data_IF_326992875252
#
_entry.id   IF_326992875252
#
_cell.length_a   1.000
_cell.length_b   1.000
_cell.length_c   1.000
_cell.angle_alpha   90.00
_cell.angle_beta   90.00
_cell.angle_gamma   90.00
#
_symmetry.space_group_name_H-M   'P 1'
#
loop_
_entity.id
_entity.type
_entity.pdbx_description
1 polymer ?
#
# COMPACT_ATOMS: atom_id res chain seq x y z
N UNK A 1 28.61 0.68 5.57
CA UNK A 1 27.64 0.13 4.40
C UNK A 1 26.56 1.45 4.98
N UNK A 2 25.62 2.26 3.91
CA UNK A 2 24.62 3.18 4.08
C UNK A 2 23.64 2.28 3.87
N UNK A 3 22.94 2.55 4.64
CA UNK A 3 21.06 2.10 4.62
C UNK A 3 20.62 2.71 3.37
N UNK A 4 19.74 1.45 2.88
CA UNK A 4 19.12 1.67 1.69
C UNK A 4 17.49 2.60 2.40
N UNK A 5 16.56 2.89 0.71
CA UNK A 5 15.57 3.44 1.55
C UNK A 5 14.59 2.41 2.08
N UNK A 6 14.53 1.55 1.90
CA UNK A 6 13.51 -0.18 2.73
C UNK A 6 13.99 -0.03 4.28
N UNK A 7 15.09 0.16 4.05
CA UNK A 7 15.93 -0.13 5.72
C UNK A 7 15.29 0.61 6.53
N UNK A 8 15.70 2.27 6.17
CA UNK A 8 15.31 3.17 6.82
C UNK A 8 13.66 3.53 6.62
N UNK A 9 12.90 3.04 5.55
CA UNK A 9 10.95 2.75 5.73
C UNK A 9 10.97 2.02 6.95
N UNK A 10 11.60 1.07 6.84
CA UNK A 10 11.14 0.05 8.01
C UNK A 10 11.81 0.28 9.20
N UNK A 11 12.85 0.43 9.61
CA UNK A 11 12.99 1.57 10.67
C UNK A 11 12.28 2.50 11.17
N UNK A 12 11.74 3.56 10.56
CA UNK A 12 10.54 4.38 10.73
C UNK A 12 9.09 3.71 10.87
N UNK A 13 8.69 2.83 10.44
CA UNK A 13 7.84 1.85 10.59
C UNK A 13 7.72 1.55 12.27
N UNK A 14 8.91 0.36 11.70
CA UNK A 14 9.27 -0.15 13.42
C UNK A 14 8.69 1.19 14.75
N UNK A 15 10.02 2.04 14.66
CA UNK A 15 9.45 3.34 15.28
C UNK A 15 8.38 3.73 15.80
N UNK A 16 7.26 3.92 14.87
CA UNK A 16 5.98 4.09 14.95
C UNK A 16 5.29 3.35 15.38
N UNK A 17 5.05 2.11 15.52
CA UNK A 17 4.81 0.69 15.98
C UNK A 17 4.98 0.84 17.09
N UNK A 18 5.89 1.08 17.43
CA UNK A 18 6.70 0.63 19.24
C UNK A 18 6.68 1.76 20.41
N UNK A 19 6.59 3.30 19.29
CA UNK A 19 6.29 4.30 20.54
C UNK A 19 5.42 5.59 19.32
N UNK A 20 3.84 5.73 19.90
CA UNK A 20 3.07 6.17 19.41
C UNK A 20 2.19 6.60 20.51
N UNK A 21 2.38 6.42 21.91
CA UNK A 21 1.35 7.03 23.06
C UNK A 21 0.78 8.27 22.86
N UNK A 22 1.68 9.55 22.20
CA UNK A 22 1.29 10.92 22.38
C UNK A 22 0.69 10.55 20.90
N UNK A 23 0.39 9.59 20.07
CA UNK A 23 -0.65 9.63 18.40
C UNK A 23 -2.41 9.88 18.76
N UNK A 24 -3.18 10.53 17.56
CA UNK A 24 -3.95 10.01 17.91
C UNK A 24 -4.73 10.22 16.09
N UNK A 25 -5.81 9.44 16.26
CA UNK A 25 -6.36 9.37 14.99
C UNK A 25 -7.12 10.89 14.52
N UNK A 26 -6.66 11.22 13.31
CA UNK A 26 -7.02 12.83 12.74
C UNK A 26 -8.58 13.02 13.15
N UNK A 27 -9.82 11.70 12.98
CA UNK A 27 -11.16 12.31 13.09
C UNK A 27 -11.29 13.03 14.64
N UNK A 28 -10.61 12.03 15.42
CA UNK A 28 -10.62 12.11 16.83
C UNK A 28 -10.08 13.55 17.39
N UNK A 29 -9.15 13.61 16.68
CA UNK A 29 -8.27 15.31 17.04
C UNK A 29 -9.47 16.33 16.92
N UNK A 30 -9.58 16.28 15.48
CA UNK A 30 -10.81 17.02 14.79
C UNK A 30 -12.09 17.52 16.03
N UNK A 31 -12.76 16.04 16.38
CA UNK A 31 -14.02 16.03 17.21
C UNK A 31 -13.72 16.34 18.77
N UNK A 32 -12.42 16.54 18.95
CA UNK A 32 -12.36 16.80 20.47
C UNK A 32 -11.12 17.28 20.30
N UNK A 33 -10.86 18.90 20.40
CA UNK A 33 -9.34 19.35 20.07
C UNK A 33 -9.06 19.75 21.32
N UNK A 34 -9.37 19.45 22.39
CA UNK A 34 -9.46 20.16 23.81
C UNK A 34 -8.25 19.29 24.23
N UNK A 35 -8.92 17.80 24.13
CA UNK A 35 -9.26 16.50 25.02
C UNK A 35 -7.27 16.47 24.02
N UNK A 36 -6.91 16.29 22.61
CA UNK A 36 -5.85 15.95 21.71
C UNK A 36 -5.15 17.13 21.77
N UNK A 37 -5.25 18.06 22.08
CA UNK A 37 -4.21 19.54 22.05
C UNK A 37 -2.75 18.87 21.52
N UNK A 38 -2.24 18.18 22.53
CA UNK A 38 -0.86 18.13 22.00
C UNK A 38 -0.42 16.53 21.55
N UNK A 39 -1.89 16.14 21.22
CA UNK A 39 -1.12 14.67 20.37
C UNK A 39 -0.71 15.19 18.96
N UNK A 40 -0.13 13.98 18.66
CA UNK A 40 0.30 13.87 16.99
C UNK A 40 -1.30 13.41 16.08
N UNK A 41 -1.71 14.37 15.71
CA UNK A 41 -2.53 13.71 14.26
C UNK A 41 -2.32 12.85 13.17
N UNK A 42 -2.73 11.50 13.21
CA UNK A 42 -2.57 10.38 12.31
C UNK A 42 -3.23 9.76 11.41
N UNK A 43 -3.86 9.96 10.26
CA UNK A 43 -4.42 9.21 9.42
C UNK A 43 -3.60 7.72 8.12
N UNK A 44 -4.38 7.00 7.25
CA UNK A 44 -3.71 6.34 6.50
C UNK A 44 -2.71 7.62 5.77
N UNK A 45 -2.95 8.27 5.26
CA UNK A 45 -1.66 9.05 4.38
C UNK A 45 -0.87 9.49 5.21
N UNK A 46 -1.05 10.06 6.32
CA UNK A 46 -0.48 10.94 7.09
C UNK A 46 0.96 9.81 7.60
N UNK A 47 0.72 8.64 7.81
CA UNK A 47 1.82 7.95 8.42
C UNK A 47 2.65 7.44 7.29
N UNK A 48 2.20 6.95 5.74
CA UNK A 48 2.52 6.73 4.88
C UNK A 48 3.30 8.33 4.48
N UNK A 49 3.32 9.18 4.90
CA UNK A 49 4.14 10.45 4.23
C UNK A 49 5.22 10.59 5.24
N UNK A 50 5.27 10.42 6.65
CA UNK A 50 5.85 10.18 7.46
C UNK A 50 7.47 9.39 7.63
N UNK A 51 6.95 8.29 6.86
CA UNK A 51 7.87 6.88 5.83
C UNK A 51 8.90 7.73 5.03
N UNK A 52 7.98 8.00 4.45
CA UNK A 52 8.70 8.12 3.24
C UNK A 52 9.62 9.44 3.72
N UNK A 53 9.33 10.76 3.95
CA UNK A 53 10.01 12.03 4.21
C UNK A 53 11.18 11.36 4.87
N UNK A 54 10.75 10.46 6.06
CA UNK A 54 12.11 10.25 6.97
C UNK A 54 13.03 9.47 5.96
N UNK A 55 12.71 8.60 5.36
CA UNK A 55 13.39 7.77 4.11
C UNK A 55 13.77 8.58 3.39
N UNK A 56 13.61 9.65 2.93
CA UNK A 56 14.16 10.68 1.53
C UNK A 56 15.59 11.35 2.47
N UNK A 57 15.21 11.77 3.54
CA UNK A 57 15.94 12.78 4.26
C UNK A 57 17.13 12.39 4.71
N UNK A 58 17.21 10.75 5.17
CA UNK A 58 18.25 10.01 5.51
C UNK A 58 19.13 9.91 4.33
N UNK A 59 18.57 10.04 3.19
CA UNK A 59 19.39 9.31 1.81
C UNK A 59 19.86 11.06 1.46
N UNK A 60 19.47 12.09 2.05
CA UNK A 60 19.96 13.18 2.00
C UNK A 60 19.05 14.06 0.32
N UNK A 61 17.92 13.67 0.56
CA UNK A 61 16.80 13.69 -1.05
C UNK A 61 16.08 14.97 -0.04
N UNK A 62 16.44 16.25 0.39
CA UNK A 62 15.39 16.97 0.88
C UNK A 62 14.22 17.26 0.10
N UNK A 63 14.44 17.50 -1.33
CA UNK A 63 13.60 18.13 -2.21
C UNK A 63 12.53 16.86 -2.70
N UNK A 64 12.64 15.67 -2.78
CA UNK A 64 12.02 14.67 -3.08
C UNK A 64 11.16 14.76 -1.10
N UNK A 65 11.96 15.11 0.06
CA UNK A 65 10.90 14.80 1.20
C UNK A 65 9.73 15.64 1.23
N UNK A 66 10.09 17.06 0.81
CA UNK A 66 9.41 18.53 0.42
C UNK A 66 8.25 17.88 -0.44
N UNK A 67 8.80 17.33 -1.28
CA UNK A 67 7.64 17.19 -2.52
C UNK A 67 6.95 16.15 -1.94
N UNK A 68 6.97 15.18 -1.65
CA UNK A 68 6.02 13.72 -0.60
C UNK A 68 5.27 14.12 0.39
N UNK A 69 5.83 15.33 0.84
CA UNK A 69 4.81 15.69 2.08
C UNK A 69 3.43 17.02 1.58
N UNK A 70 3.97 17.53 0.55
CA UNK A 70 2.80 18.32 -0.57
C UNK A 70 2.02 17.18 -0.98
N UNK A 71 2.11 15.88 -1.55
CA UNK A 71 0.87 15.24 -2.08
C UNK A 71 0.37 14.03 -0.91
N UNK A 72 0.53 14.49 0.22
CA UNK A 72 -0.27 13.73 1.19
C UNK A 72 -2.22 13.99 0.76
N UNK A 73 -2.72 14.49 -0.24
CA UNK A 73 -4.03 14.68 -0.34
C UNK A 73 -4.70 13.39 -1.17
N UNK A 74 -3.79 12.80 -2.18
CA UNK A 74 -3.89 12.01 -3.28
C UNK A 74 -3.23 10.61 -3.61
N UNK A 75 -3.89 9.43 -3.12
CA UNK A 75 -2.32 8.43 -3.08
C UNK A 75 -2.04 8.34 -4.76
N UNK A 76 -2.50 8.36 -5.72
CA UNK A 76 -2.37 7.85 -6.42
C UNK A 76 -1.26 8.91 -7.08
N UNK A 77 -1.93 10.31 -6.76
CA UNK A 77 -0.40 11.18 -7.40
C UNK A 77 0.33 11.04 -6.62
N UNK A 78 0.83 11.08 -5.15
CA UNK A 78 2.02 10.06 -4.76
C UNK A 78 2.77 8.81 -5.41
N UNK A 79 1.83 7.51 -5.53
CA UNK A 79 2.31 7.14 -6.50
C UNK A 79 2.46 7.26 -7.83
N UNK A 80 2.51 7.67 -8.59
CA UNK A 80 3.26 8.64 -10.24
C UNK A 80 4.47 9.23 -9.62
N UNK A 81 4.41 9.75 -8.89
CA UNK A 81 5.59 10.41 -8.53
C UNK A 81 6.55 9.41 -7.95
N UNK A 82 6.81 8.97 -6.78
CA UNK A 82 7.32 7.96 -6.95
C UNK A 82 8.11 6.94 -8.13
N UNK A 83 7.09 6.73 -9.06
CA UNK A 83 7.45 5.59 -9.75
C UNK A 83 7.96 6.78 -11.06
N UNK A 84 7.41 7.76 -11.19
CA UNK A 84 8.05 8.46 -12.47
C UNK A 84 9.18 9.32 -11.77
N UNK A 85 9.29 9.54 -10.90
CA UNK A 85 11.02 10.34 -10.68
C UNK A 85 11.76 9.41 -9.86
N UNK A 86 11.19 8.73 -9.34
CA UNK A 86 12.55 7.74 -8.01
C UNK A 86 12.51 6.45 -8.96
N UNK A 87 11.59 5.77 -10.10
CA UNK A 87 11.91 5.06 -10.82
C UNK A 87 11.32 3.68 -9.93
N UNK A 88 10.16 3.96 -8.98
CA UNK A 88 9.71 2.74 -8.37
C UNK A 88 8.62 2.03 -8.91
N UNK A 89 8.57 0.91 -8.72
CA UNK A 89 7.63 0.08 -9.68
C UNK A 89 6.58 -0.68 -9.08
N UNK A 90 5.26 -0.29 -10.15
CA UNK A 90 4.12 -0.98 -9.37
C UNK A 90 3.76 -1.49 -9.70
N UNK A 91 2.85 -2.84 -8.52
CA UNK A 91 2.82 -3.85 -8.31
C UNK A 91 1.00 -4.13 -7.91
N UNK A 92 0.35 -4.28 -9.08
CA UNK A 92 -1.16 -5.03 -8.95
C UNK A 92 -1.05 -5.97 -8.37
N UNK A 93 -2.21 -5.63 -6.51
CA UNK A 93 -2.53 -6.43 -6.27
C UNK A 93 -3.67 -7.13 -6.00
N UNK A 94 -4.15 -8.63 -5.86
CA UNK A 94 -5.49 -9.07 -6.04
C UNK A 94 -5.80 -10.64 -5.73
N UNK A 95 -6.55 -10.88 -4.49
CA UNK A 95 -6.19 -12.51 -3.82
C UNK A 95 -7.26 -13.25 -4.41
N UNK A 96 -8.22 -12.73 -5.34
CA UNK A 96 -9.02 -13.08 -6.09
C UNK A 96 -9.35 -12.46 -7.57
N UNK A 97 -9.30 -12.09 -8.53
CA UNK A 97 -9.51 -11.74 -9.72
C UNK A 97 -10.77 -12.13 -10.12
N UNK A 98 -11.62 -13.25 -9.90
CA UNK A 98 -12.67 -13.65 -10.76
C UNK A 98 -13.63 -14.30 -9.52
N UNK A 99 -13.29 -13.88 -8.18
CA UNK A 99 -14.12 -14.41 -6.79
C UNK A 99 -13.67 -13.74 -5.74
N UNK A 100 -13.82 -12.27 -5.77
CA UNK A 100 -13.27 -11.33 -4.42
C UNK A 100 -14.28 -11.63 -3.29
N UNK A 101 -13.92 -12.05 -2.83
CA UNK A 101 -14.26 -11.93 -0.85
C UNK A 101 -15.88 -11.73 -0.56
N UNK A 102 -16.00 -10.09 -0.98
CA UNK A 102 -17.21 -9.20 -0.80
C UNK A 102 -18.16 -10.02 -2.53
N UNK A 103 -17.84 -10.13 -3.26
CA UNK A 103 -18.32 -10.06 -4.10
C UNK A 103 -18.64 -8.95 -5.15
N UNK A 104 -18.14 -7.67 -5.02
CA UNK A 104 -18.09 -6.27 -5.70
C UNK A 104 -17.22 -6.49 -6.75
N UNK A 105 -17.90 -6.27 -8.18
CA UNK A 105 -17.52 -6.30 -9.19
C UNK A 105 -16.41 -5.70 -9.43
N UNK A 106 -15.92 -4.07 -8.56
CA UNK A 106 -15.19 -3.50 -9.30
C UNK A 106 -13.63 -3.64 -9.34
N UNK A 107 -13.52 -4.92 -8.03
CA UNK A 107 -12.37 -5.69 -7.92
C UNK A 107 -11.83 -6.53 -8.92
N UNK A 108 -13.39 -7.19 -9.70
CA UNK A 108 -13.19 -7.32 -11.27
C UNK A 108 -12.57 -6.53 -12.40
N UNK A 109 -13.62 -5.81 -12.17
CA UNK A 109 -13.46 -4.67 -13.36
C UNK A 109 -12.06 -3.85 -13.38
N UNK A 110 -11.41 -3.75 -12.50
CA UNK A 110 -9.55 -3.16 -11.86
C UNK A 110 -8.65 -4.06 -12.65
N UNK A 111 -9.45 -4.83 -12.70
CA UNK A 111 -8.11 -6.10 -13.29
C UNK A 111 -8.51 -5.83 -14.60
N UNK A 112 -9.69 -6.91 -15.06
CA UNK A 112 -10.15 -7.18 -16.25
C UNK A 112 -9.94 -5.35 -17.51
N UNK A 113 -10.63 -4.46 -17.09
CA UNK A 113 -10.75 -3.48 -18.12
C UNK A 113 -9.76 -2.35 -17.72
N UNK A 114 -8.88 -2.25 -16.37
CA UNK A 114 -7.79 -1.65 -16.58
C UNK A 114 -6.17 -2.45 -16.33
N UNK A 115 -5.80 -3.11 -15.59
CA UNK A 115 -5.02 -3.84 -15.71
C UNK A 115 -4.33 -4.64 -16.57
N UNK A 116 -5.20 -5.30 -16.85
CA UNK A 116 -4.99 -5.84 -18.38
C UNK A 116 -5.15 -5.33 -19.69
N UNK A 117 -5.74 -4.24 -19.76
CA UNK A 117 -5.80 -3.87 -21.51
C UNK A 117 -5.15 -2.49 -21.16
N UNK A 118 -4.13 -1.77 -19.79
CA UNK A 118 -3.33 -0.62 -19.89
C UNK A 118 -2.38 -0.79 -19.37
N UNK A 119 -2.19 -1.50 -18.09
CA UNK A 119 -1.57 -2.06 -17.26
C UNK A 119 -1.39 -0.56 -16.36
N UNK A 120 -2.31 -0.41 -16.03
CA UNK A 120 -2.82 0.98 -14.93
C UNK A 120 -3.50 0.67 -13.94
N UNK A 121 -3.46 0.72 -12.57
CA UNK A 121 -4.63 1.07 -11.96
C UNK A 121 -5.21 2.09 -11.67
N UNK A 122 -6.48 2.26 -11.44
CA UNK A 122 -7.46 3.34 -11.11
C UNK A 122 -7.67 4.18 -12.73
N UNK A 123 -8.88 5.56 -12.20
CA UNK A 123 -8.97 6.35 -13.22
C UNK A 123 -7.87 7.61 -13.38
N UNK A 124 -7.34 6.85 -12.50
CA UNK A 124 -5.96 7.76 -12.11
C UNK A 124 -4.61 7.30 -13.04
N UNK A 125 -4.76 6.27 -13.56
CA UNK A 125 -3.78 5.92 -14.56
C UNK A 125 -2.21 5.26 -13.76
N UNK A 126 -2.08 4.72 -12.53
CA UNK A 126 -1.40 4.54 -12.36
C UNK A 126 -0.36 3.83 -12.89
N UNK A 127 0.36 3.78 -13.61
CA UNK A 127 1.39 2.67 -13.62
C UNK A 127 1.73 1.54 -13.28
N UNK A 128 1.58 0.33 -14.22
CA UNK A 128 1.79 -1.10 -13.52
C UNK A 128 2.98 -1.81 -14.01
N UNK A 129 3.72 -2.55 -13.07
CA UNK A 129 4.91 -3.16 -14.16
C UNK A 129 5.09 -4.82 -13.81
N UNK A 130 4.22 -4.92 -12.95
CA UNK A 130 3.85 -6.36 -12.35
C UNK A 130 2.99 -7.01 -11.70
N UNK A 131 2.30 -7.97 -11.40
CA UNK A 131 0.87 -8.34 -10.47
C UNK A 131 1.43 -9.46 -9.69
N UNK A 132 0.53 -8.88 -8.53
CA UNK A 132 0.22 -9.89 -7.38
C UNK A 132 -0.77 -10.63 -7.08
N UNK A 133 -1.49 -11.75 -7.73
CA UNK A 133 -2.68 -11.72 -8.15
C UNK A 133 -3.08 -13.32 -8.02
N UNK A 134 -4.27 -13.76 -7.21
CA UNK A 134 -5.28 -14.98 -6.90
C UNK A 134 -3.64 -16.03 -6.03
N UNK A 135 -3.69 -15.17 -5.33
CA UNK A 135 -2.82 -15.64 -4.03
C UNK A 135 -3.71 -16.01 -2.97
N UNK A 136 -4.55 -15.85 -2.92
CA UNK A 136 -5.83 -16.30 -1.69
C UNK A 136 -7.10 -16.13 -2.52
N UNK A 137 -7.61 -17.03 -3.57
CA UNK A 137 -8.62 -17.38 -3.84
C UNK A 137 -10.20 -18.05 -3.04
N UNK A 138 -10.72 -17.61 -3.23
CA UNK A 138 -11.78 -18.06 -2.42
C UNK A 138 -12.46 -19.26 -2.76
N UNK A 139 -12.61 -20.10 -1.64
CA UNK A 139 -13.52 -21.78 -1.40
C UNK A 139 -14.37 -21.55 -2.93
N UNK A 140 -15.68 -21.00 -2.82
CA UNK A 140 -16.82 -20.98 -3.37
C UNK A 140 -17.06 -19.97 -4.70
N UNK A 141 -17.46 -19.79 -5.60
CA UNK A 141 -17.82 -19.10 -6.98
C UNK A 141 -18.61 -17.96 -6.43
N UNK A 142 -18.12 -17.12 -6.13
CA UNK A 142 -18.60 -15.55 -5.46
C UNK A 142 -19.79 -14.98 -7.11
N UNK A 143 -19.16 -15.13 -7.98
CA UNK A 143 -19.97 -14.87 -9.00
C UNK A 143 -20.09 -16.13 -10.37
N UNK A 144 -20.98 -15.98 -10.74
CA UNK A 144 -21.71 -17.25 -11.55
C UNK A 144 -21.10 -17.46 -13.05
N UNK A 145 -20.43 -16.30 -13.65
CA UNK A 145 -20.14 -16.53 -14.85
C UNK A 145 -18.63 -16.46 -15.09
N UNK A 146 -17.74 -16.92 -14.00
CA UNK A 146 -16.42 -16.94 -13.95
C UNK A 146 -16.28 -18.14 -13.76
N UNK A 147 -14.81 -18.74 -13.82
CA UNK A 147 -14.38 -20.12 -13.55
C UNK A 147 -13.67 -19.44 -12.17
N UNK A 148 -13.67 -20.87 -11.01
CA UNK A 148 -12.84 -20.60 -9.96
C UNK A 148 -11.52 -20.28 -10.26
N UNK A 149 -10.39 -19.90 -9.53
CA UNK A 149 -9.54 -18.69 -9.44
C UNK A 149 -8.51 -20.64 -9.27
N UNK A 150 -7.13 -20.56 -10.22
CA UNK A 150 -6.41 -21.27 -10.04
C UNK A 150 -5.43 -20.50 -8.93
N UNK A 151 -4.98 -21.07 -7.61
CA UNK A 151 -4.49 -19.92 -6.79
C UNK A 151 -2.43 -20.21 -7.08
N UNK A 152 -1.80 -19.45 -6.83
CA UNK A 152 -0.41 -18.92 -7.54
C UNK A 152 0.16 -18.27 -6.11
N UNK A 153 0.83 -19.60 -5.21
CA UNK A 153 1.56 -19.00 -4.44
C UNK A 153 3.28 -19.00 -4.24
N UNK A 154 3.29 -19.22 -5.68
CA UNK A 154 4.94 -19.08 -5.86
C UNK A 154 5.25 -16.89 -6.10
N UNK A 155 4.29 -16.48 -6.73
CA UNK A 155 4.53 -14.66 -6.68
C UNK A 155 4.00 -14.61 -5.42
N UNK A 156 3.80 -14.85 -4.63
CA UNK A 156 2.98 -14.25 -2.76
C UNK A 156 4.32 -14.30 -2.32
N UNK A 157 4.93 -16.09 -2.03
CA UNK A 157 5.90 -16.10 -1.01
C UNK A 157 7.60 -15.53 -1.77
N UNK A 158 7.24 -14.76 -2.59
CA UNK A 158 7.87 -14.10 -3.49
C UNK A 158 8.11 -13.18 -2.78
N UNK A 159 6.89 -12.41 -3.13
CA UNK A 159 6.90 -10.96 -2.94
C UNK A 159 6.68 -10.46 -1.33
N UNK A 160 6.54 -11.67 -0.49
CA UNK A 160 6.58 -11.70 0.84
C UNK A 160 8.20 -11.31 1.58
N UNK A 161 8.72 -11.48 0.69
CA UNK A 161 10.11 -10.78 0.80
C UNK A 161 10.61 -9.32 0.49
N UNK A 162 9.55 -8.76 -0.02
CA UNK A 162 10.03 -7.81 -0.61
C UNK A 162 10.09 -6.81 0.81
N UNK A 163 11.23 -5.85 0.86
CA UNK A 163 10.99 -4.90 2.51
C UNK A 163 10.67 -4.06 2.87
N UNK A 164 10.09 -3.32 1.73
CA UNK A 164 9.10 -2.15 1.80
C UNK A 164 8.35 -1.85 0.72
N UNK A 165 7.05 -1.02 0.67
CA UNK A 165 6.22 -0.66 -0.23
C UNK A 165 5.45 0.57 -0.06
N UNK A 166 4.93 1.18 -0.62
CA UNK A 166 3.87 1.89 -0.49
C UNK A 166 2.38 1.10 -1.32
N UNK A 167 1.65 0.72 -0.25
CA UNK A 167 0.58 0.52 -0.78
C UNK A 167 -1.05 1.29 -0.62
N UNK A 168 -1.82 0.91 -1.60
CA UNK A 168 -3.47 1.44 -1.59
C UNK A 168 -4.40 0.68 -2.42
N UNK A 169 -5.29 0.82 -1.77
CA UNK A 169 -6.57 0.81 -2.38
C UNK A 169 -7.87 1.75 -2.47
N UNK A 170 -8.91 1.32 -2.77
CA UNK A 170 -9.82 2.06 -3.18
C UNK A 170 -9.88 3.58 -4.19
N UNK A 171 -9.18 2.95 -5.00
CA UNK A 171 -8.57 3.79 -5.94
C UNK A 171 -7.67 4.93 -5.44
N UNK A 172 -6.78 4.91 -4.53
CA UNK A 172 -5.73 5.78 -3.91
C UNK A 172 -6.75 6.42 -2.84
N UNK A 173 -7.61 6.10 -2.36
CA UNK A 173 -8.35 6.94 -1.08
C UNK A 173 -7.84 5.83 0.29
N UNK A 174 -7.56 5.21 0.02
CA UNK A 174 -6.71 4.28 1.18
C UNK A 174 -5.52 4.26 1.17
N UNK A 175 -4.55 4.55 2.09
CA UNK A 175 -2.94 4.60 1.51
C UNK A 175 -2.10 3.90 3.29
N UNK A 176 -1.70 2.57 2.70
CA UNK A 176 -0.86 2.19 3.83
C UNK A 176 0.62 1.87 3.27
N UNK A 177 1.57 1.30 4.25
CA UNK A 177 3.05 0.61 4.07
C UNK A 177 2.56 -0.71 4.11
N UNK A 178 3.87 -1.22 3.41
CA UNK A 178 4.08 -2.15 3.32
C UNK A 178 5.35 -2.98 3.93
N UNK A 179 5.54 -4.33 4.32
CA UNK A 179 7.00 -5.11 4.48
C UNK A 179 6.52 -6.14 4.85
N UNK A 180 7.50 -7.18 4.46
CA UNK A 180 7.58 -8.37 4.30
C UNK A 180 6.27 -9.35 4.63
N UNK A 181 5.61 -9.30 4.11
CA UNK A 181 3.78 -9.60 4.09
C UNK A 181 3.17 -9.03 4.91
N UNK A 182 3.15 -8.05 5.45
CA UNK A 182 2.32 -7.11 6.49
C UNK A 182 2.15 -6.07 6.23
N UNK A 183 0.93 -5.79 6.27
CA UNK A 183 0.11 -4.51 5.90
C UNK A 183 0.01 -3.50 7.01
N UNK A 184 0.42 -2.14 7.53
CA UNK A 184 0.46 -1.36 8.43
C UNK A 184 -0.01 -0.27 7.79
N UNK A 185 -1.25 0.02 8.44
CA UNK A 185 -2.15 0.74 9.17
C UNK A 185 -2.29 1.83 9.42
N UNK A 186 -3.03 2.83 9.73
CA UNK A 186 -3.17 4.38 10.56
C UNK A 186 -4.87 4.09 10.28
N UNK A 187 -5.44 4.39 11.40
CA UNK A 187 -6.85 4.34 11.70
C UNK A 187 -7.21 5.79 12.13
N UNK A 188 -7.74 6.55 11.47
CA UNK A 188 -8.05 8.07 11.53
C UNK A 188 -9.83 8.52 12.87
N UNK A 189 -9.66 7.29 13.34
CA UNK A 189 -11.19 6.89 14.48
C UNK A 189 -10.38 6.47 15.86
N UNK A 190 -9.26 5.88 16.08
CA UNK A 190 -8.65 5.45 17.02
C UNK A 190 -7.78 6.49 17.87
N UNK A 191 -7.99 6.01 19.22
CA UNK A 191 -6.85 6.21 19.87
C UNK A 191 -5.33 5.10 19.88
N UNK A 192 -4.22 5.55 20.27
CA UNK A 192 -3.09 4.82 20.19
C UNK A 192 -3.27 3.55 21.16
N UNK A 193 -3.80 3.50 22.10
CA UNK A 193 -4.51 2.04 22.72
C UNK A 193 -5.71 1.40 22.42
N UNK A 194 -6.46 1.96 21.32
CA UNK A 194 -7.46 1.34 21.02
C UNK A 194 -7.20 0.68 19.30
N UNK A 195 -5.81 0.84 18.89
CA UNK A 195 -5.19 0.36 17.52
C UNK A 195 -5.29 1.11 16.72
N UNK A 196 -5.07 2.49 17.31
CA UNK A 196 -4.60 3.75 16.09
C UNK A 196 -3.59 3.02 14.81
N UNK A 197 -2.72 2.29 15.10
CA UNK A 197 -2.20 1.23 14.42
C UNK A 197 -2.20 0.11 14.11
N UNK A 198 -2.54 -0.76 13.19
CA UNK A 198 -2.42 -2.07 13.02
C UNK A 198 -1.05 -2.55 11.91
N UNK A 199 -1.11 -4.45 12.16
CA UNK A 199 -0.39 -4.73 11.51
C UNK A 199 -1.30 -6.33 10.87
N UNK A 200 -1.41 -6.31 9.72
CA UNK A 200 -2.23 -7.36 9.03
C UNK A 200 -1.51 -8.00 8.07
N UNK A 201 -1.43 -9.31 7.74
CA UNK A 201 -0.99 -10.09 6.69
C UNK A 201 -1.51 -9.72 5.87
N UNK A 202 -0.83 -9.40 4.20
CA UNK A 202 -1.43 -8.90 3.37
C UNK A 202 -2.22 -10.40 2.36
N UNK A 203 -2.22 -11.53 2.70
CA UNK A 203 -3.63 -12.55 2.61
C UNK A 203 -4.47 -12.33 3.22
N UNK A 204 -4.86 -12.08 4.52
CA UNK A 204 -5.92 -11.44 5.58
C UNK A 204 -6.00 -9.82 5.28
N UNK A 205 -5.47 -9.08 4.35
CA UNK A 205 -6.23 -7.57 4.38
C UNK A 205 -7.34 -7.25 3.34
N UNK A 206 -8.41 -6.33 4.31
CA UNK A 206 -9.53 -6.73 3.57
C UNK A 206 -9.90 -6.09 1.96
N UNK A 207 -8.76 -4.62 2.40
CA UNK A 207 -8.94 -4.45 0.53
C UNK A 207 -8.71 -5.43 -0.46
N UNK A 208 -9.94 -6.09 -1.31
CA UNK A 208 -8.88 -7.04 -2.47
C UNK A 208 -8.74 -6.82 -3.59
N UNK A 209 -8.53 -4.99 -3.97
CA UNK A 209 -7.73 -4.97 -4.86
C UNK A 209 -7.05 -3.46 -4.80
N UNK A 210 -5.82 -2.83 -5.27
CA UNK A 210 -5.11 -1.93 -5.35
C UNK A 210 -3.96 -2.09 -6.01
N UNK A 211 -2.76 -1.27 -5.52
CA UNK A 211 -1.72 -1.12 -5.75
C UNK A 211 -0.16 -1.38 -4.74
N UNK A 212 0.41 -1.62 -4.79
CA UNK A 212 1.76 -2.27 -4.29
C UNK A 212 3.28 -1.67 -4.71
N UNK A 213 3.25 -0.23 -4.44
CA UNK A 213 4.87 0.53 -5.05
C UNK A 213 5.84 0.44 -4.32
N UNK A 214 6.72 -0.06 -5.32
CA UNK A 214 8.11 -0.74 -4.41
C UNK A 214 9.12 0.10 -4.96
N UNK A 215 10.19 0.13 -4.13
CA UNK A 215 11.66 1.34 -4.40
C UNK A 215 12.49 0.69 -5.36
N UNK A 216 13.62 1.27 -5.56
CA UNK A 216 14.49 0.55 -6.15
C UNK A 216 15.31 -0.65 -6.07
N UNK A 217 15.63 0.16 -4.54
CA UNK A 217 16.48 -1.04 -4.11
C UNK A 217 16.26 -2.43 -3.75
N UNK A 218 14.69 -2.55 -4.11
CA UNK A 218 13.85 -3.90 -4.17
C UNK A 218 13.42 -5.05 -5.27
N UNK A 219 14.05 -3.60 -6.36
CA UNK A 219 14.17 -4.71 -7.61
C UNK A 219 14.68 -6.25 -8.06
N UNK A 220 15.56 -5.84 -7.82
CA UNK A 220 16.61 -7.88 -7.65
C UNK A 220 15.70 -8.75 -6.95
N UNK A 221 14.71 -8.31 -6.14
CA UNK A 221 13.77 -9.40 -5.03
C UNK A 221 12.36 -9.07 -6.32
N UNK A 222 12.25 -8.35 -6.59
CA UNK A 222 10.64 -8.33 -7.66
C UNK A 222 11.06 -9.25 -8.93
N UNK A 223 10.64 -10.86 -8.25
CA UNK A 223 10.83 -11.64 -9.27
C UNK A 223 9.44 -12.49 -9.63
N UNK A 224 8.41 -11.53 -9.37
CA UNK A 224 6.85 -12.06 -9.57
C UNK A 224 6.48 -11.57 -11.06
N UNK A 225 5.15 -11.87 -11.29
CA UNK A 225 4.54 -12.44 -12.83
C UNK A 225 4.69 -10.69 -13.12
N UNK A 226 5.29 -10.51 -14.59
CA UNK A 226 5.39 -8.73 -15.18
C UNK A 226 4.23 -8.89 -15.97
N UNK A 227 3.51 -7.55 -15.51
CA UNK A 227 2.22 -7.63 -16.29
C UNK A 227 2.66 -7.20 -17.70
N UNK A 228 1.66 -7.58 -18.94
CA UNK A 228 1.54 -7.71 -20.07
C UNK A 228 -0.07 -7.44 -20.26
N UNK A 229 -0.02 -6.02 -20.90
CA UNK A 229 -0.83 -5.32 -21.30
C UNK A 229 -1.25 -5.87 -23.15
N UNK A 230 -2.39 -5.91 -23.42
CA UNK A 230 -3.05 -5.54 -24.53
C UNK A 230 -3.46 -4.89 -25.07
#
# INVERSE_FOLDING_TARGET
MTKTFSQHAVDKINSIMNDHSNHVGSQLKIGNPTKYKNHISSDCITMAIWVLKYSFEKLGKLNSSKRVGGLGEKGTELAKYLINTHNWKGVYYNPDINHPSDGLGEHIASYYNQVKKSCTYSVSRVPISNTLINYNPSKNKVTTYLNLTKKKDADYNTFANIPFGLGMSSGGRHVWLYSKEFVYESHWEKEAGDGLYTKTQLKMFPWLSGIIVVPPDTHNLLTITSTNCK
#
